data_IF_475763512749
#
_entry.id   IF_475763512749
#
_cell.length_a   1.000
_cell.length_b   1.000
_cell.length_c   1.000
_cell.angle_alpha   90.00
_cell.angle_beta   90.00
_cell.angle_gamma   90.00
#
_symmetry.space_group_name_H-M   'P 1'
#
loop_
_entity.id
_entity.type
_entity.pdbx_description
1 polymer ?
#
# COMPACT_ATOMS: atom_id res chain seq x y z
N UNK A 1 5.72 -7.56 -12.94
CA UNK A 1 4.69 -6.87 -11.45
C UNK A 1 5.48 -7.23 -10.13
N UNK A 2 5.25 -6.54 -10.02
CA UNK A 2 6.39 -6.65 -8.29
C UNK A 2 5.61 -6.07 -7.07
N UNK A 3 5.31 -6.79 -6.30
CA UNK A 3 4.41 -6.37 -4.85
C UNK A 3 5.19 -6.67 -3.65
N UNK A 4 4.65 -6.08 -2.61
CA UNK A 4 5.07 -6.02 -1.22
C UNK A 4 3.97 -5.67 -0.25
N UNK A 5 4.07 -6.58 0.40
CA UNK A 5 2.99 -6.95 1.67
C UNK A 5 3.39 -6.34 2.88
N UNK A 6 3.41 -5.93 3.86
CA UNK A 6 3.78 -5.81 5.09
C UNK A 6 1.78 -5.88 5.96
N UNK A 7 2.54 -6.67 6.92
CA UNK A 7 1.31 -7.62 7.68
C UNK A 7 1.96 -7.02 9.11
N UNK A 8 1.31 -6.61 10.20
CA UNK A 8 1.33 -6.38 11.54
C UNK A 8 0.07 -7.10 12.13
N UNK A 9 0.45 -6.84 13.67
CA UNK A 9 -1.09 -6.47 14.62
C UNK A 9 -0.54 -5.50 15.73
N UNK A 10 -1.96 -4.94 15.80
CA UNK A 10 -2.07 -4.26 17.05
C UNK A 10 -2.83 -4.83 18.18
N UNK A 11 -2.20 -4.97 19.32
CA UNK A 11 -2.35 -5.53 20.31
C UNK A 11 -2.49 -4.60 21.57
N UNK A 12 -3.87 -4.17 22.41
CA UNK A 12 -4.25 -3.59 23.14
C UNK A 12 -3.94 -4.25 24.73
N UNK A 13 -3.29 -4.01 25.02
CA UNK A 13 -2.83 -4.12 26.83
C UNK A 13 -3.25 -3.72 27.70
N UNK A 14 -3.89 -4.02 29.05
CA UNK A 14 -4.14 -3.26 30.57
C UNK A 14 -2.56 -3.78 30.99
N UNK A 15 -1.88 -2.74 31.54
CA UNK A 15 -0.92 -2.65 32.18
C UNK A 15 -0.95 -2.84 34.01
N UNK A 16 -1.95 -2.86 34.40
CA UNK A 16 -2.55 -2.57 36.08
C UNK A 16 -3.77 -2.99 36.01
N UNK A 17 -4.16 -3.84 36.88
CA UNK A 17 -2.89 -4.39 38.00
C UNK A 17 -2.42 -5.55 37.47
N UNK A 18 -3.03 -6.10 36.55
CA UNK A 18 -2.59 -7.55 35.89
C UNK A 18 -2.22 -7.29 34.20
N UNK A 19 -1.26 -7.58 33.58
CA UNK A 19 -0.48 -7.74 32.14
C UNK A 19 -1.87 -8.11 31.41
N UNK A 20 -2.82 -8.07 30.93
CA UNK A 20 -3.62 -8.42 30.35
C UNK A 20 -3.91 -7.68 28.85
N UNK A 21 -3.92 -9.16 27.78
CA UNK A 21 -4.59 -8.83 26.55
C UNK A 21 -6.07 -8.54 26.24
N UNK A 22 -6.54 -7.50 26.07
CA UNK A 22 -7.92 -6.98 26.22
C UNK A 22 -8.57 -7.20 24.69
N UNK A 23 -7.52 -6.93 23.55
CA UNK A 23 -7.53 -7.26 22.08
C UNK A 23 -6.57 -7.68 21.37
N UNK A 24 -6.62 -7.62 20.31
CA UNK A 24 -5.96 -7.86 18.92
C UNK A 24 -6.37 -7.41 17.85
N UNK A 25 -5.94 -6.87 16.77
CA UNK A 25 -6.84 -6.82 16.02
C UNK A 25 -5.72 -6.84 14.57
N UNK A 26 -5.51 -7.80 13.43
CA UNK A 26 -4.46 -7.79 12.57
C UNK A 26 -4.65 -6.68 11.64
N UNK A 27 -3.41 -5.94 11.29
CA UNK A 27 -3.61 -4.63 10.16
C UNK A 27 -2.54 -5.40 8.84
N UNK A 28 -2.57 -4.64 8.13
CA UNK A 28 -2.09 -5.54 6.65
C UNK A 28 -2.15 -4.08 5.77
N UNK A 29 -0.76 -3.97 5.09
CA UNK A 29 -0.63 -3.37 3.66
C UNK A 29 -0.29 -3.90 2.73
N UNK A 30 -0.85 -3.12 1.40
CA UNK A 30 -0.31 -3.85 0.05
C UNK A 30 0.06 -3.00 -0.59
N UNK A 31 1.15 -2.89 -1.20
CA UNK A 31 1.90 -1.83 -2.80
C UNK A 31 2.12 -2.76 -3.73
N UNK A 32 1.49 -2.37 -5.03
CA UNK A 32 1.24 -3.63 -6.20
C UNK A 32 1.82 -2.30 -7.30
N UNK A 33 3.28 -2.72 -7.76
CA UNK A 33 3.94 -1.61 -8.96
C UNK A 33 3.58 -2.86 -10.19
N UNK A 34 2.53 -2.20 -11.10
CA UNK A 34 2.81 -2.77 -12.76
C UNK A 34 3.53 -2.42 -13.63
N UNK A 35 4.04 -2.51 -14.10
CA UNK A 35 5.06 -2.27 -15.50
C UNK A 35 4.08 -2.44 -16.53
N UNK A 36 3.98 -1.33 -17.50
CA UNK A 36 3.16 -1.30 -18.95
C UNK A 36 4.21 -0.57 -19.94
N UNK A 37 4.45 -1.39 -20.74
CA UNK A 37 5.35 -0.22 -22.10
C UNK A 37 4.38 -0.78 -23.29
N UNK A 38 4.27 0.32 -24.19
CA UNK A 38 3.45 0.49 -25.63
C UNK A 38 4.65 0.94 -26.54
N UNK A 39 4.78 0.39 -27.09
CA UNK A 39 4.83 0.70 -28.28
C UNK A 39 4.30 0.69 -29.91
N UNK A 40 4.18 1.48 -31.22
CA UNK A 40 3.60 1.57 -32.11
C UNK A 40 4.10 0.77 -33.22
N UNK A 41 3.68 -0.02 -34.19
CA UNK A 41 4.42 -0.80 -34.62
C UNK A 41 3.05 -0.54 -36.47
N UNK A 42 3.70 -0.04 -37.25
CA UNK A 42 2.64 0.53 -38.28
C UNK A 42 2.43 2.00 -38.06
N UNK A 43 1.53 2.62 -39.06
CA UNK A 43 0.86 3.76 -39.09
C UNK A 43 0.27 4.68 -37.59
N UNK A 44 1.44 5.67 -37.21
CA UNK A 44 1.00 6.02 -35.89
C UNK A 44 -0.02 7.20 -35.69
N UNK A 45 -0.40 7.42 -37.29
CA UNK A 45 -1.97 8.16 -36.99
C UNK A 45 -3.16 7.71 -37.56
N UNK A 46 -2.98 6.17 -37.17
CA UNK A 46 -4.06 5.59 -37.15
C UNK A 46 -4.81 5.09 -35.74
N UNK A 47 -3.47 5.56 -34.60
CA UNK A 47 -3.93 5.50 -33.33
C UNK A 47 -5.09 6.23 -32.72
N UNK A 48 -5.79 5.41 -31.86
CA UNK A 48 -6.89 6.39 -31.19
C UNK A 48 -6.00 7.15 -30.21
N UNK A 49 -6.70 8.15 -29.87
CA UNK A 49 -5.73 8.94 -28.53
C UNK A 49 -5.29 7.83 -27.32
N UNK A 50 -6.36 7.56 -26.60
CA UNK A 50 -5.97 6.43 -25.67
C UNK A 50 -4.58 5.10 -26.08
N UNK A 51 -4.14 5.04 -26.97
CA UNK A 51 -3.37 4.50 -27.78
C UNK A 51 -2.24 5.67 -27.77
N UNK A 52 -2.18 6.52 -28.10
CA UNK A 52 -1.40 7.55 -28.54
C UNK A 52 -0.81 8.38 -27.21
N UNK A 53 -1.75 8.08 -26.23
CA UNK A 53 -1.06 8.22 -24.63
C UNK A 53 -0.53 7.70 -24.04
N UNK A 54 -0.70 5.96 -24.45
CA UNK A 54 0.12 5.07 -23.93
C UNK A 54 1.39 4.82 -24.46
N UNK A 55 1.57 5.26 -25.97
CA UNK A 55 3.00 4.82 -26.36
C UNK A 55 3.61 6.29 -26.02
N UNK A 56 3.38 7.28 -25.44
CA UNK A 56 4.33 8.48 -24.94
C UNK A 56 4.76 8.59 -23.49
N UNK A 57 3.87 7.10 -22.94
CA UNK A 57 4.36 7.43 -21.59
C UNK A 57 5.80 6.89 -21.25
N UNK A 58 6.92 7.83 -20.72
CA UNK A 58 7.97 7.06 -20.60
C UNK A 58 7.82 5.86 -19.76
N UNK A 59 8.29 5.03 -19.69
CA UNK A 59 8.80 3.64 -18.98
C UNK A 59 9.48 4.15 -17.95
N UNK A 60 8.38 4.12 -16.61
CA UNK A 60 9.32 4.41 -15.49
C UNK A 60 9.99 2.94 -14.84
N UNK A 61 11.25 3.30 -14.04
CA UNK A 61 11.92 2.11 -13.49
C UNK A 61 10.94 1.41 -12.39
N UNK A 62 11.63 0.50 -12.41
CA UNK A 62 10.52 -0.33 -10.94
C UNK A 62 11.04 0.43 -10.25
N UNK A 63 10.28 0.97 -8.73
CA UNK A 63 10.54 0.75 -7.52
C UNK A 63 11.62 0.16 -7.06
N UNK A 64 12.80 0.91 -5.82
CA UNK A 64 13.41 0.01 -5.40
C UNK A 64 12.48 -0.42 -4.31
N UNK A 65 13.50 -1.67 -3.24
CA UNK A 65 12.55 -2.37 -2.14
C UNK A 65 11.92 -1.21 -1.15
N UNK A 66 12.44 -0.28 -0.95
CA UNK A 66 12.81 0.70 0.13
C UNK A 66 11.18 1.53 0.10
N UNK A 67 11.36 2.21 -1.77
CA UNK A 67 10.66 2.88 -2.22
C UNK A 67 9.29 2.01 -2.26
N UNK A 68 9.02 0.71 -2.20
CA UNK A 68 7.64 0.18 -2.12
C UNK A 68 7.53 0.19 -0.79
N UNK A 69 8.13 0.02 0.19
CA UNK A 69 8.17 -0.13 1.90
C UNK A 69 7.55 1.08 1.97
N UNK A 70 7.90 2.15 1.49
CA UNK A 70 7.81 3.17 2.14
C UNK A 70 6.41 3.87 1.74
N UNK A 71 5.89 3.43 0.63
CA UNK A 71 4.38 3.75 0.24
C UNK A 71 3.62 2.72 0.98
N UNK A 72 4.14 1.42 1.59
CA UNK A 72 3.24 0.86 2.83
C UNK A 72 2.76 1.40 4.41
N UNK A 73 3.99 2.18 4.24
CA UNK A 73 4.10 2.75 5.69
C UNK A 73 3.24 3.63 6.02
N UNK A 74 2.95 4.72 4.92
CA UNK A 74 1.59 5.39 4.99
C UNK A 74 -0.16 4.77 5.23
N UNK A 75 -0.04 3.95 4.35
CA UNK A 75 -1.55 2.82 4.40
C UNK A 75 -0.96 2.39 5.85
N UNK A 76 -0.19 1.67 6.33
CA UNK A 76 0.00 1.31 7.94
C UNK A 76 -0.38 2.10 8.84
N UNK A 77 0.43 3.38 8.79
CA UNK A 77 0.02 4.48 9.98
C UNK A 77 -1.49 4.82 9.76
N UNK A 78 -2.12 4.96 8.76
CA UNK A 78 -3.61 5.69 8.65
C UNK A 78 -4.33 4.34 9.45
N UNK A 79 -3.90 2.81 8.60
CA UNK A 79 -4.89 1.26 9.66
C UNK A 79 -4.34 1.76 11.20
N UNK A 80 -3.42 2.02 11.76
CA UNK A 80 -3.07 1.77 13.09
C UNK A 80 -3.89 2.75 13.40
N UNK A 81 -3.78 4.16 13.12
CA UNK A 81 -4.96 5.04 13.69
C UNK A 81 -6.61 4.89 13.38
N UNK A 82 -6.84 4.12 12.61
CA UNK A 82 -8.09 3.54 12.26
C UNK A 82 -8.50 2.76 13.63
N UNK A 83 -7.54 1.48 13.80
CA UNK A 83 -7.81 0.57 14.70
C UNK A 83 -7.67 1.47 16.37
N UNK A 84 -6.53 2.33 16.34
CA UNK A 84 -6.67 3.09 17.65
C UNK A 84 -7.98 3.72 18.10
N UNK A 85 -8.74 4.53 16.90
CA UNK A 85 -9.76 5.68 17.40
C UNK A 85 -11.20 4.48 17.58
N UNK A 86 -11.19 3.70 16.70
CA UNK A 86 -12.19 2.63 16.81
C UNK A 86 -12.14 2.32 18.00
N UNK A 87 -11.25 1.54 18.46
CA UNK A 87 -10.97 1.01 19.99
C UNK A 87 -10.54 1.82 21.45
N UNK A 88 -10.70 3.23 20.98
CA UNK A 88 -10.60 4.32 21.65
C UNK A 88 -11.44 4.10 23.17
N UNK A 89 -12.16 3.47 23.24
CA UNK A 89 -13.02 2.79 24.88
C UNK A 89 -12.57 1.89 25.72
N UNK A 90 -10.92 1.34 24.91
CA UNK A 90 -9.84 0.54 25.75
C UNK A 90 -9.11 1.29 25.84
N UNK A 91 -9.33 2.54 25.56
CA UNK A 91 -8.12 3.25 26.06
C UNK A 91 -8.95 4.52 27.33
N UNK A 92 -8.70 4.02 28.59
CA UNK A 92 -8.98 5.22 29.47
C UNK A 92 -7.98 5.04 30.44
#
# INVERSE_FOLDING_TARGET
>A
EKSVSLRGEVEFMMLNPDRRLLKKEPIGAESRFTFTSARAIGDVKALSEEQLKSIQAKPVPFPTDYEMIGRCTETLSNAVRDVVYRNRHLIK
#
